data_IF_531779090450
#
_entry.id   IF_531779090450
#
_cell.length_a   1.000
_cell.length_b   1.000
_cell.length_c   1.000
_cell.angle_alpha   90.00
_cell.angle_beta   90.00
_cell.angle_gamma   90.00
#
_symmetry.space_group_name_H-M   'P 1'
#
loop_
_entity.id
_entity.type
_entity.pdbx_description
1 polymer ?
#
# COMPACT_ATOMS: atom_id res chain seq x y z
N UNK A 1 117.99 -82.20 -24.27
CA UNK A 1 117.65 -82.26 -22.92
C UNK A 1 115.75 -81.86 -23.13
N UNK A 2 114.94 -82.44 -24.11
CA UNK A 2 113.48 -82.14 -24.07
C UNK A 2 112.90 -82.24 -22.64
N UNK A 3 112.61 -80.69 -22.44
CA UNK A 3 111.30 -80.15 -21.27
C UNK A 3 110.04 -80.38 -22.11
N UNK A 4 109.53 -81.33 -21.48
CA UNK A 4 108.10 -81.87 -21.74
C UNK A 4 107.28 -80.92 -21.53
N UNK A 5 107.62 -79.94 -20.35
CA UNK A 5 106.66 -79.22 -19.44
C UNK A 5 106.38 -77.83 -19.76
N UNK A 6 106.79 -77.27 -21.78
CA UNK A 6 106.38 -76.35 -22.13
C UNK A 6 104.88 -76.22 -22.71
N UNK A 7 104.22 -77.56 -22.85
CA UNK A 7 103.31 -77.72 -23.98
C UNK A 7 102.00 -77.81 -23.67
N UNK A 8 101.62 -77.41 -22.06
CA UNK A 8 100.76 -77.53 -21.30
C UNK A 8 99.95 -75.38 -21.71
N UNK A 9 100.43 -74.34 -21.40
CA UNK A 9 99.99 -73.40 -21.77
C UNK A 9 99.30 -72.88 -22.96
N UNK A 10 100.17 -73.73 -24.13
CA UNK A 10 99.91 -73.82 -25.14
C UNK A 10 98.43 -74.51 -26.18
N UNK A 11 98.04 -76.05 -24.71
CA UNK A 11 96.99 -76.26 -24.96
C UNK A 11 95.79 -75.76 -24.30
N UNK A 12 96.03 -75.35 -23.34
CA UNK A 12 94.99 -74.13 -22.79
C UNK A 12 94.20 -73.18 -23.07
N UNK A 13 94.99 -72.47 -24.11
CA UNK A 13 94.78 -71.53 -24.74
C UNK A 13 94.11 -71.74 -26.20
N UNK A 14 94.44 -72.68 -26.93
CA UNK A 14 94.18 -73.06 -28.09
C UNK A 14 92.30 -73.81 -27.71
N UNK A 15 92.09 -74.65 -26.76
CA UNK A 15 91.04 -75.25 -26.18
C UNK A 15 90.28 -73.90 -25.72
N UNK A 16 90.76 -72.43 -24.96
CA UNK A 16 89.63 -71.73 -25.09
C UNK A 16 89.11 -71.00 -26.06
N UNK A 17 90.16 -70.78 -27.00
CA UNK A 17 89.92 -70.37 -28.64
C UNK A 17 89.07 -70.90 -29.17
N UNK A 18 89.16 -72.50 -29.21
CA UNK A 18 87.77 -73.64 -30.20
C UNK A 18 86.83 -73.15 -28.77
N UNK A 19 86.45 -73.04 -27.77
CA UNK A 19 85.65 -73.37 -27.02
C UNK A 19 84.90 -72.27 -27.52
N UNK A 20 85.40 -70.55 -27.78
CA UNK A 20 84.87 -69.26 -28.21
C UNK A 20 84.37 -69.64 -29.39
N UNK A 21 85.19 -69.89 -30.64
CA UNK A 21 84.53 -70.37 -31.56
C UNK A 21 83.39 -71.14 -31.98
N UNK A 22 83.43 -72.42 -30.75
CA UNK A 22 82.40 -73.45 -31.04
C UNK A 22 81.05 -72.85 -30.50
N UNK A 23 81.32 -71.68 -29.20
CA UNK A 23 80.00 -71.25 -28.28
C UNK A 23 79.78 -70.05 -29.69
N UNK A 24 80.64 -69.43 -30.35
CA UNK A 24 80.09 -68.52 -31.54
C UNK A 24 78.96 -69.32 -32.15
N UNK A 25 79.73 -70.02 -33.16
CA UNK A 25 78.94 -70.66 -34.10
C UNK A 25 77.89 -71.61 -33.78
N UNK A 26 77.70 -71.93 -32.48
CA UNK A 26 76.39 -72.74 -31.93
C UNK A 26 75.58 -71.70 -31.60
N UNK A 27 75.58 -70.01 -31.55
CA UNK A 27 74.87 -69.41 -30.78
C UNK A 27 74.13 -68.78 -32.18
N UNK A 28 76.12 -68.94 -32.98
CA UNK A 28 75.08 -68.59 -34.74
C UNK A 28 73.65 -69.51 -35.56
N UNK A 29 74.31 -70.56 -35.13
CA UNK A 29 73.53 -71.93 -35.36
C UNK A 29 72.16 -72.11 -35.09
N UNK A 30 71.52 -71.61 -33.75
CA UNK A 30 70.93 -71.34 -32.71
C UNK A 30 69.91 -69.80 -33.19
N UNK A 31 70.60 -69.37 -34.33
CA UNK A 31 69.89 -68.43 -34.49
C UNK A 31 69.98 -67.25 -33.62
N UNK A 32 71.12 -66.81 -32.75
CA UNK A 32 71.39 -65.01 -31.95
C UNK A 32 71.36 -64.24 -32.98
N UNK A 33 71.50 -64.53 -34.18
CA UNK A 33 71.58 -63.00 -35.45
C UNK A 33 70.28 -62.76 -35.24
N UNK A 34 69.54 -63.69 -36.15
CA UNK A 34 67.62 -63.30 -35.70
C UNK A 34 67.20 -62.73 -34.37
N UNK A 35 67.66 -63.44 -33.16
CA UNK A 35 67.51 -63.27 -32.30
C UNK A 35 67.46 -61.38 -31.83
N UNK A 36 68.93 -61.70 -32.01
CA UNK A 36 69.58 -60.38 -31.64
C UNK A 36 68.96 -58.64 -32.68
N UNK A 37 68.15 -59.52 -34.36
CA UNK A 37 68.11 -58.36 -34.56
C UNK A 37 66.65 -57.89 -34.36
N UNK A 38 66.10 -59.06 -34.35
CA UNK A 38 64.42 -59.36 -33.69
C UNK A 38 64.43 -57.72 -32.31
N UNK A 39 65.04 -58.63 -31.51
CA UNK A 39 65.29 -57.38 -30.20
C UNK A 39 65.71 -56.07 -30.65
N UNK A 40 66.59 -55.44 -31.60
CA UNK A 40 67.03 -54.45 -32.10
C UNK A 40 65.60 -53.91 -33.16
N UNK A 41 65.15 -54.49 -33.81
CA UNK A 41 63.66 -54.67 -34.68
C UNK A 41 63.12 -53.65 -33.60
N UNK A 42 62.49 -54.57 -32.52
CA UNK A 42 61.33 -53.73 -31.17
C UNK A 42 61.87 -52.80 -30.95
N UNK A 43 63.01 -52.54 -30.58
CA UNK A 43 63.45 -50.97 -30.08
C UNK A 43 63.42 -49.88 -30.79
N UNK A 44 63.48 -50.14 -31.66
CA UNK A 44 63.50 -49.17 -33.11
C UNK A 44 61.53 -48.77 -33.01
N UNK A 45 60.70 -50.00 -33.05
CA UNK A 45 59.37 -49.62 -33.25
C UNK A 45 58.56 -49.15 -32.24
N UNK A 46 59.65 -49.88 -30.98
CA UNK A 46 58.96 -48.57 -29.65
C UNK A 46 59.42 -47.33 -29.36
N UNK A 47 61.01 -47.01 -30.09
CA UNK A 47 61.34 -45.52 -30.21
C UNK A 47 60.13 -44.63 -31.30
N UNK A 48 59.96 -45.48 -31.97
CA UNK A 48 59.19 -45.33 -33.41
C UNK A 48 57.43 -44.35 -32.84
N UNK A 49 56.74 -45.42 -31.92
CA UNK A 49 55.59 -45.17 -31.78
C UNK A 49 55.59 -44.27 -30.00
N UNK A 50 56.81 -44.33 -29.24
CA UNK A 50 57.09 -42.96 -28.41
C UNK A 50 57.46 -41.65 -29.41
N UNK A 51 58.04 -41.56 -30.09
CA UNK A 51 58.24 -40.29 -31.08
C UNK A 51 56.50 -40.14 -31.66
N UNK A 52 55.51 -41.25 -32.15
CA UNK A 52 54.30 -40.93 -32.67
C UNK A 52 53.54 -40.18 -31.69
N UNK A 53 53.60 -40.88 -30.49
CA UNK A 53 53.06 -40.56 -29.00
C UNK A 53 53.52 -39.18 -28.38
N UNK A 54 54.80 -38.62 -28.68
CA UNK A 54 55.37 -36.99 -28.56
C UNK A 54 54.27 -36.13 -29.80
N UNK A 55 54.72 -36.70 -31.15
CA UNK A 55 53.82 -35.92 -32.27
C UNK A 55 52.85 -35.45 -31.74
N UNK A 56 51.75 -36.48 -31.21
CA UNK A 56 50.48 -36.48 -31.07
C UNK A 56 50.18 -35.65 -30.15
N UNK A 57 50.98 -35.74 -28.61
CA UNK A 57 50.88 -34.65 -27.51
C UNK A 57 51.28 -33.43 -27.87
N UNK A 58 52.19 -33.19 -28.95
CA UNK A 58 52.37 -31.61 -29.10
C UNK A 58 51.05 -30.76 -30.15
N UNK A 59 50.68 -31.71 -31.13
CA UNK A 59 49.66 -31.42 -31.33
C UNK A 59 48.49 -31.29 -30.39
N UNK A 60 47.96 -31.78 -29.58
CA UNK A 60 47.45 -31.75 -28.55
C UNK A 60 47.66 -30.70 -27.84
N UNK A 61 48.92 -30.50 -27.74
CA UNK A 61 49.17 -29.00 -27.01
C UNK A 61 48.61 -27.48 -27.68
N UNK A 62 49.25 -27.45 -28.83
CA UNK A 62 49.03 -26.84 -29.93
C UNK A 62 47.41 -26.13 -29.84
N UNK A 63 46.61 -26.91 -30.46
CA UNK A 63 44.77 -27.09 -30.12
C UNK A 63 44.90 -26.58 -29.23
N UNK A 64 45.18 -26.97 -27.66
CA UNK A 64 44.84 -26.11 -26.54
C UNK A 64 45.46 -25.25 -26.38
N UNK A 65 46.19 -24.36 -26.97
CA UNK A 65 47.07 -23.09 -26.61
C UNK A 65 46.14 -22.27 -27.52
N UNK A 66 45.54 -22.74 -28.44
CA UNK A 66 44.51 -22.29 -29.65
C UNK A 66 43.31 -22.14 -28.90
N UNK A 67 42.34 -22.95 -27.97
CA UNK A 67 41.54 -22.86 -27.66
C UNK A 67 41.46 -21.41 -26.33
N UNK A 68 42.88 -21.99 -26.00
CA UNK A 68 42.82 -20.83 -24.74
C UNK A 68 42.27 -19.46 -25.08
N UNK A 69 43.07 -19.29 -26.25
CA UNK A 69 43.54 -17.70 -26.97
C UNK A 69 41.63 -17.42 -27.61
N UNK A 70 41.39 -18.43 -28.06
CA UNK A 70 39.93 -17.87 -28.60
C UNK A 70 38.91 -17.79 -27.33
N UNK A 71 39.00 -18.63 -26.08
CA UNK A 71 38.15 -18.05 -25.19
C UNK A 71 38.73 -16.58 -24.45
N UNK A 72 39.63 -16.15 -24.58
CA UNK A 72 40.59 -15.07 -24.22
C UNK A 72 39.62 -14.58 -24.46
N UNK A 73 39.61 -14.29 -26.28
CA UNK A 73 38.65 -13.34 -27.57
C UNK A 73 37.31 -13.45 -26.78
N UNK A 74 36.95 -14.58 -26.46
CA UNK A 74 35.51 -14.11 -26.44
C UNK A 74 34.93 -13.93 -24.92
N UNK A 75 35.80 -13.89 -23.97
CA UNK A 75 35.68 -12.88 -22.70
C UNK A 75 35.65 -11.86 -22.79
N UNK A 76 36.90 -11.17 -23.78
CA UNK A 76 36.94 -9.91 -23.79
C UNK A 76 35.98 -9.40 -24.93
N UNK A 77 35.32 -10.29 -25.97
CA UNK A 77 33.94 -9.11 -26.59
C UNK A 77 32.84 -9.45 -25.80
N UNK A 78 32.61 -10.79 -24.63
CA UNK A 78 31.60 -10.59 -23.68
C UNK A 78 31.75 -9.42 -22.63
N UNK A 79 32.36 -9.24 -22.30
CA UNK A 79 33.14 -7.92 -21.55
C UNK A 79 32.82 -6.45 -22.07
N UNK A 80 32.70 -6.30 -23.58
CA UNK A 80 32.51 -5.52 -24.32
C UNK A 80 30.80 -4.94 -24.10
N UNK A 81 29.89 -6.29 -24.68
CA UNK A 81 28.97 -6.24 -24.90
C UNK A 81 28.35 -5.84 -23.58
N UNK A 82 28.92 -6.56 -22.28
CA UNK A 82 28.21 -6.10 -20.82
C UNK A 82 28.12 -4.88 -20.81
N UNK A 83 29.44 -4.12 -20.41
CA UNK A 83 29.83 -2.54 -20.78
C UNK A 83 28.49 -1.89 -21.51
N UNK A 84 28.72 -2.30 -22.70
CA UNK A 84 27.41 -1.60 -24.00
C UNK A 84 26.09 -1.84 -22.55
N UNK A 85 25.78 -2.63 -22.68
CA UNK A 85 24.63 -3.17 -21.46
C UNK A 85 24.17 -1.84 -20.82
N UNK A 86 25.17 -2.34 -20.03
CA UNK A 86 25.28 -1.30 -18.43
C UNK A 86 24.84 0.52 -18.72
N UNK A 87 25.69 1.08 -20.26
CA UNK A 87 25.95 2.04 -21.05
C UNK A 87 24.18 2.45 -21.24
N UNK A 88 23.54 1.24 -22.19
CA UNK A 88 21.91 1.51 -22.46
C UNK A 88 21.11 1.72 -21.22
N UNK A 89 21.69 0.83 -20.00
CA UNK A 89 20.46 0.87 -19.00
C UNK A 89 20.81 2.26 -18.64
N UNK A 90 21.95 2.57 -18.50
CA UNK A 90 22.21 4.30 -17.61
C UNK A 90 21.40 5.26 -18.51
N UNK A 91 21.08 5.23 -19.93
CA UNK A 91 20.71 5.93 -20.73
C UNK A 91 19.35 5.79 -20.61
N UNK A 92 18.68 5.14 -20.86
CA UNK A 92 17.51 4.75 -20.46
C UNK A 92 16.82 5.61 -19.05
N UNK A 93 17.64 4.81 -18.30
CA UNK A 93 16.84 5.63 -16.69
C UNK A 93 17.54 7.26 -16.74
N UNK A 94 18.48 7.80 -17.13
CA UNK A 94 18.28 9.07 -17.43
C UNK A 94 17.31 9.37 -18.71
N UNK A 95 16.86 9.40 -19.19
CA UNK A 95 15.76 9.51 -20.25
C UNK A 95 14.09 9.23 -19.65
N UNK A 96 14.10 8.61 -19.21
CA UNK A 96 13.17 8.59 -17.98
C UNK A 96 13.01 9.81 -16.73
N UNK A 97 13.96 9.90 -16.47
CA UNK A 97 13.86 10.77 -15.34
C UNK A 97 13.71 12.18 -15.98
N UNK A 98 13.98 12.58 -17.08
CA UNK A 98 13.73 13.86 -17.90
C UNK A 98 12.78 13.84 -18.35
N UNK A 99 11.97 12.89 -19.10
CA UNK A 99 10.45 12.80 -19.66
C UNK A 99 9.03 13.09 -18.60
N UNK A 100 9.66 12.60 -17.07
CA UNK A 100 9.04 12.68 -16.02
C UNK A 100 9.52 14.17 -15.31
N UNK A 101 10.55 15.09 -15.39
CA UNK A 101 10.42 16.57 -15.36
C UNK A 101 9.45 17.05 -16.49
N UNK A 102 9.84 16.90 -17.23
CA UNK A 102 9.05 17.77 -18.86
C UNK A 102 7.16 17.24 -18.12
N UNK A 103 6.71 16.33 -18.12
CA UNK A 103 5.66 15.59 -17.87
C UNK A 103 5.22 16.56 -16.52
N UNK A 104 6.02 16.59 -15.28
CA UNK A 104 5.52 17.42 -14.60
C UNK A 104 5.57 19.37 -14.89
N UNK A 105 6.35 19.89 -15.29
CA UNK A 105 6.29 20.86 -16.46
C UNK A 105 4.80 21.48 -17.19
N UNK A 106 4.72 20.40 -18.07
CA UNK A 106 3.79 20.47 -18.58
C UNK A 106 2.24 20.68 -18.31
N UNK A 107 2.10 19.76 -17.39
CA UNK A 107 0.81 19.21 -16.43
C UNK A 107 1.01 21.19 -15.35
N UNK A 108 2.32 21.47 -15.04
CA UNK A 108 2.11 22.97 -14.39
C UNK A 108 1.55 23.97 -15.03
N UNK A 109 1.99 23.94 -16.40
CA UNK A 109 1.48 24.92 -17.33
C UNK A 109 0.04 25.21 -17.59
N UNK A 110 -0.61 23.64 -17.48
CA UNK A 110 -1.83 23.91 -18.17
C UNK A 110 -2.96 24.21 -17.58
N UNK A 111 -2.29 23.52 -16.13
CA UNK A 111 -3.01 24.12 -14.18
C UNK A 111 -3.31 26.06 -14.31
N UNK A 112 -2.06 26.22 -14.45
CA UNK A 112 -1.92 27.38 -14.52
C UNK A 112 -2.77 28.46 -15.71
N UNK A 113 -2.99 27.84 -17.26
CA UNK A 113 -3.69 28.59 -18.24
C UNK A 113 -5.54 27.89 -17.63
N UNK A 114 -5.47 26.68 -17.23
CA UNK A 114 -7.26 26.22 -16.79
C UNK A 114 -7.49 27.50 -15.76
N UNK A 115 -6.91 27.47 -14.75
CA UNK A 115 -6.57 28.66 -13.68
C UNK A 115 -7.36 29.92 -14.43
N UNK A 116 -6.66 30.13 -15.08
CA UNK A 116 -6.64 31.82 -15.50
C UNK A 116 -7.91 32.18 -16.82
N UNK A 117 -8.08 30.99 -17.16
CA UNK A 117 -9.40 30.99 -18.21
C UNK A 117 -10.80 30.88 -17.46
N UNK A 118 -10.67 30.29 -16.25
CA UNK A 118 -11.41 30.12 -15.34
C UNK A 118 -11.81 31.63 -14.42
N UNK A 119 -10.95 32.24 -14.19
CA UNK A 119 -10.65 33.88 -13.66
C UNK A 119 -11.17 34.45 -14.62
N UNK A 120 -10.71 34.49 -15.43
CA UNK A 120 -11.66 35.44 -16.93
C UNK A 120 -13.11 35.30 -17.24
N UNK A 121 -13.54 34.27 -16.80
CA UNK A 121 -14.75 34.10 -16.67
C UNK A 121 -15.35 34.23 -15.00
N UNK A 122 -14.83 34.34 -14.78
CA UNK A 122 -15.33 34.41 -12.89
C UNK A 122 -15.49 35.83 -13.26
N UNK A 123 -15.01 36.51 -13.62
CA UNK A 123 -14.93 38.33 -13.76
C UNK A 123 -16.32 38.93 -14.52
N UNK A 124 -16.85 37.77 -15.20
CA UNK A 124 -17.84 38.37 -15.99
C UNK A 124 -19.12 37.97 -15.53
N UNK A 125 -19.05 37.88 -14.02
CA UNK A 125 -20.47 37.82 -12.83
C UNK A 125 -21.52 38.70 -12.93
N UNK A 126 -22.90 38.43 -12.97
CA UNK A 126 -23.11 39.17 -12.14
C UNK A 126 -22.87 40.40 -11.49
N UNK A 127 -22.84 41.87 -11.23
CA UNK A 127 -22.32 42.42 -10.05
C UNK A 127 -23.13 42.20 -9.49
N UNK A 128 -22.71 41.87 -8.01
CA UNK A 128 -23.62 41.93 -6.89
C UNK A 128 -24.50 43.42 -6.42
N UNK A 129 -25.68 43.33 -6.05
CA UNK A 129 -26.18 44.59 -5.48
C UNK A 129 -25.67 44.70 -3.94
N UNK A 130 -24.83 45.93 -3.48
CA UNK A 130 -25.26 45.86 -2.05
C UNK A 130 -25.72 45.28 -1.29
N UNK A 131 -27.04 45.04 -1.16
CA UNK A 131 -28.06 44.83 -0.47
C UNK A 131 -28.09 42.54 -0.51
N UNK A 132 -27.65 42.50 -1.59
CA UNK A 132 -26.67 40.92 -1.83
C UNK A 132 -26.18 40.81 -0.91
N UNK A 133 -24.82 41.61 -1.26
CA UNK A 133 -23.80 41.77 -0.17
C UNK A 133 -23.52 41.42 0.98
N UNK A 134 -24.43 42.55 1.76
CA UNK A 134 -24.91 42.32 2.84
C UNK A 134 -24.98 41.26 3.65
N UNK A 135 -26.52 41.14 2.89
CA UNK A 135 -27.21 39.23 2.98
C UNK A 135 -26.55 38.37 3.00
N UNK A 136 -25.70 37.59 1.78
CA UNK A 136 -24.86 36.92 1.69
C UNK A 136 -23.87 36.76 2.71
N UNK A 137 -23.33 37.80 3.17
CA UNK A 137 -21.96 37.85 4.43
C UNK A 137 -22.77 37.43 5.76
N UNK A 138 -23.64 37.14 5.73
CA UNK A 138 -24.14 36.97 7.27
C UNK A 138 -24.53 35.17 6.80
N UNK A 139 -24.36 34.72 6.01
CA UNK A 139 -24.47 32.83 5.96
C UNK A 139 -23.60 32.32 6.92
N UNK A 140 -23.99 31.89 7.71
CA UNK A 140 -23.45 30.54 8.58
C UNK A 140 -23.13 29.00 8.11
N UNK A 141 -22.43 29.05 6.70
CA UNK A 141 -21.97 28.03 6.35
C UNK A 141 -20.46 27.34 6.31
N UNK A 142 -20.89 26.32 6.43
CA UNK A 142 -18.86 25.39 6.26
C UNK A 142 -18.50 25.98 4.86
N UNK A 143 -16.85 26.27 5.03
CA UNK A 143 -16.50 26.60 3.45
C UNK A 143 -16.84 25.29 2.40
N UNK A 144 -16.96 24.44 2.64
CA UNK A 144 -17.18 23.35 1.40
C UNK A 144 -19.00 23.38 1.93
N UNK A 145 -19.68 23.47 1.73
CA UNK A 145 -21.04 24.12 1.93
C UNK A 145 -21.13 25.40 1.04
N UNK A 146 -20.70 26.12 0.93
CA UNK A 146 -20.10 27.51 0.24
C UNK A 146 -19.94 26.97 -1.12
N UNK A 147 -18.77 26.29 -1.17
CA UNK A 147 -18.27 25.81 -2.01
C UNK A 147 -19.60 25.08 -2.98
N UNK A 148 -20.30 23.70 -2.02
CA UNK A 148 -20.69 23.46 -3.09
C UNK A 148 -22.04 24.53 -3.50
N UNK A 149 -22.46 24.90 -3.02
CA UNK A 149 -23.71 26.25 -3.40
C UNK A 149 -22.80 26.85 -5.14
N UNK A 150 -21.95 27.55 -4.50
CA UNK A 150 -20.76 28.18 -5.63
C UNK A 150 -20.51 27.20 -7.16
N UNK A 151 -20.51 25.89 -6.77
CA UNK A 151 -20.62 24.77 -7.45
C UNK A 151 -21.82 24.58 -8.72
N UNK A 152 -23.01 25.19 -8.34
CA UNK A 152 -24.14 24.96 -8.94
C UNK A 152 -24.13 26.17 -10.00
N UNK A 153 -23.49 27.23 -9.84
CA UNK A 153 -23.64 28.39 -10.88
C UNK A 153 -23.59 27.70 -12.64
N UNK A 154 -25.02 28.24 -13.07
CA UNK A 154 -25.04 27.58 -14.74
C UNK A 154 -24.34 27.55 -15.56
N UNK A 155 -23.24 28.93 -15.50
CA UNK A 155 -22.36 28.71 -16.91
C UNK A 155 -21.10 27.82 -16.36
N UNK A 156 -20.77 27.18 -15.20
CA UNK A 156 -19.77 26.38 -15.12
C UNK A 156 -19.94 25.00 -15.61
N UNK A 157 -18.98 24.38 -16.16
CA UNK A 157 -18.50 23.46 -16.65
C UNK A 157 -18.48 22.05 -15.87
N UNK A 158 -18.52 21.01 -16.06
CA UNK A 158 -18.75 19.72 -14.76
C UNK A 158 -17.06 19.80 -14.02
N UNK A 159 -15.75 19.96 -15.17
CA UNK A 159 -14.68 20.44 -14.89
C UNK A 159 -14.02 21.48 -13.73
N UNK A 160 -15.32 22.28 -14.49
CA UNK A 160 -14.72 24.16 -13.61
C UNK A 160 -15.59 23.85 -12.20
N UNK A 161 -16.52 22.99 -11.51
CA UNK A 161 -17.05 22.91 -11.01
C UNK A 161 -16.32 22.15 -9.53
N UNK A 162 -15.09 21.31 -10.29
CA UNK A 162 -14.38 20.65 -9.33
C UNK A 162 -13.21 21.64 -9.16
N UNK A 163 -12.56 22.17 -9.81
CA UNK A 163 -11.75 23.17 -9.34
C UNK A 163 -11.99 24.22 -8.53
N UNK A 164 -13.73 24.63 -8.82
CA UNK A 164 -14.06 25.66 -7.64
C UNK A 164 -14.22 25.21 -6.23
N UNK A 165 -14.51 23.61 -6.52
CA UNK A 165 -14.87 22.97 -5.19
C UNK A 165 -13.46 23.01 -4.13
N UNK A 166 -12.05 22.71 -5.08
CA UNK A 166 -10.68 22.31 -4.39
C UNK A 166 -10.34 23.96 -4.10
N UNK A 167 -9.99 25.14 -5.31
CA UNK A 167 -10.01 26.58 -5.08
C UNK A 167 -10.71 27.25 -4.31
N UNK A 168 -12.25 26.95 -3.39
CA UNK A 168 -12.68 28.02 -3.40
C UNK A 168 -12.60 28.41 -2.10
N UNK A 169 -11.46 28.20 -1.09
CA UNK A 169 -11.03 28.68 -0.07
C UNK A 169 -9.91 29.81 -0.26
N UNK A 170 -9.42 30.13 -1.44
CA UNK A 170 -8.31 31.06 -2.71
C UNK A 170 -8.91 31.94 -2.67
N UNK A 171 -10.54 31.55 -3.17
CA UNK A 171 -10.89 33.11 -3.82
C UNK A 171 -11.25 34.08 -2.87
N UNK A 172 -11.04 35.35 -3.75
CA UNK A 172 -11.26 36.71 -2.99
C UNK A 172 -12.98 36.66 -2.49
N UNK A 173 -12.76 37.21 -1.29
CA UNK A 173 -14.38 37.80 -0.70
C UNK A 173 -15.63 38.18 -2.02
N UNK A 174 -15.31 39.13 -2.48
CA UNK A 174 -16.28 39.26 -3.98
C UNK A 174 -16.72 38.23 -4.61
N UNK A 175 -15.44 37.70 -5.10
CA UNK A 175 -15.61 36.27 -6.25
C UNK A 175 -16.38 35.33 -5.43
N UNK A 176 -16.17 35.09 -4.43
CA UNK A 176 -17.03 33.89 -3.49
C UNK A 176 -18.03 34.49 -3.24
N UNK A 177 -18.60 35.45 -2.87
CA UNK A 177 -20.14 35.92 -3.02
C UNK A 177 -20.81 35.98 -4.51
N UNK A 178 -20.27 36.81 -5.28
CA UNK A 178 -20.53 36.27 -6.69
C UNK A 178 -20.99 34.61 -6.97
N UNK A 179 -20.10 33.82 -6.76
CA UNK A 179 -20.32 32.89 -7.20
C UNK A 179 -21.42 32.07 -6.33
N UNK A 180 -21.40 32.33 -4.89
CA UNK A 180 -22.55 32.12 -4.23
C UNK A 180 -24.16 32.33 -4.82
N UNK A 181 -23.96 33.43 -5.05
CA UNK A 181 -25.32 34.33 -5.72
C UNK A 181 -26.11 33.55 -6.88
N UNK A 182 -25.04 33.50 -7.31
CA UNK A 182 -25.04 32.28 -8.83
C UNK A 182 -25.65 31.53 -8.72
N UNK A 183 -25.23 30.68 -7.65
CA UNK A 183 -25.31 29.29 -7.33
C UNK A 183 -26.57 29.25 -7.15
N UNK A 184 -27.03 29.75 -5.79
CA UNK A 184 -28.04 30.27 -5.11
C UNK A 184 -29.40 30.49 -6.04
N UNK A 185 -29.24 31.32 -7.26
CA UNK A 185 -29.83 31.55 -8.58
C UNK A 185 -30.14 30.57 -9.41
N UNK A 186 -29.19 29.87 -9.40
CA UNK A 186 -29.31 28.43 -10.29
C UNK A 186 -30.37 27.40 -9.23
N UNK A 187 -30.48 27.56 -8.01
CA UNK A 187 -30.87 26.56 -7.19
C UNK A 187 -32.48 27.40 -6.86
N UNK A 188 -33.08 27.84 -7.73
CA UNK A 188 -34.21 28.77 -7.35
C UNK A 188 -34.24 29.89 -6.45
N UNK A 189 -33.46 30.00 -5.74
CA UNK A 189 -33.46 31.20 -4.67
C UNK A 189 -32.67 32.39 -5.64
N UNK A 190 -33.91 32.98 -6.28
CA UNK A 190 -33.27 33.87 -7.41
C UNK A 190 -33.60 35.34 -7.12
N UNK A 191 -34.46 35.50 -6.00
CA UNK A 191 -35.25 37.03 -5.43
C UNK A 191 -34.63 37.57 -4.35
N UNK A 192 -34.21 38.47 -3.92
CA UNK A 192 -34.27 38.89 -2.56
C UNK A 192 -34.85 38.78 -1.27
N UNK A 193 -36.33 38.62 -1.62
CA UNK A 193 -36.93 38.05 -0.88
C UNK A 193 -37.12 36.06 -0.28
N UNK A 194 -36.51 35.46 -1.40
CA UNK A 194 -35.87 34.14 -1.12
C UNK A 194 -34.65 34.34 -0.84
N UNK A 195 -33.70 35.03 -0.68
CA UNK A 195 -32.63 35.05 -0.14
C UNK A 195 -32.83 35.69 1.03
N UNK A 196 -33.20 36.39 1.39
CA UNK A 196 -33.79 36.61 3.03
C UNK A 196 -34.31 35.53 3.78
N UNK A 197 -35.60 35.08 3.29
CA UNK A 197 -35.63 33.63 3.62
C UNK A 197 -34.90 32.58 4.06
N UNK A 198 -33.96 31.94 3.13
CA UNK A 198 -32.54 31.02 2.92
C UNK A 198 -31.93 31.88 3.86
N UNK A 199 -31.30 33.21 4.41
CA UNK A 199 -30.46 33.54 5.18
C UNK A 199 -30.98 33.08 6.52
N UNK A 200 -32.45 33.47 6.63
CA UNK A 200 -33.05 33.39 8.40
C UNK A 200 -33.74 32.07 8.40
N UNK A 201 -33.31 30.88 7.63
CA UNK A 201 -33.39 29.44 8.00
C UNK A 201 -31.74 29.20 8.32
N UNK A 202 -31.16 29.45 7.36
CA UNK A 202 -29.60 29.39 7.98
C UNK A 202 -29.47 29.52 9.39
N UNK A 203 -29.58 31.10 9.75
CA UNK A 203 -29.53 31.05 11.07
C UNK A 203 -30.31 30.81 11.99
N UNK A 204 -31.38 30.02 11.82
CA UNK A 204 -32.53 29.46 12.86
C UNK A 204 -31.91 28.08 12.75
N UNK A 205 -31.75 27.08 11.90
CA UNK A 205 -30.80 26.01 11.51
C UNK A 205 -29.60 25.99 12.19
N UNK A 206 -28.71 26.87 12.91
CA UNK A 206 -27.36 27.02 13.19
C UNK A 206 -27.39 27.28 14.55
N UNK A 207 -28.72 28.09 14.78
CA UNK A 207 -29.08 27.93 16.27
C UNK A 207 -30.05 26.81 16.90
N UNK A 208 -30.48 27.04 16.30
CA UNK A 208 -30.81 24.89 16.62
C UNK A 208 -30.09 24.06 17.00
N UNK A 209 -28.71 24.14 15.95
CA UNK A 209 -28.10 22.84 16.02
C UNK A 209 -27.26 23.24 17.21
N UNK A 210 -26.92 24.37 17.16
CA UNK A 210 -25.94 24.64 19.05
C UNK A 210 -27.27 24.68 19.93
N UNK A 211 -28.26 24.83 19.87
CA UNK A 211 -29.12 24.53 21.11
C UNK A 211 -29.15 22.94 21.61
N UNK A 212 -29.77 22.13 20.20
CA UNK A 212 -29.81 20.92 19.78
C UNK A 212 -28.36 19.75 21.27
N UNK A 213 -27.44 20.52 20.90
CA UNK A 213 -26.02 20.21 21.93
C UNK A 213 -26.49 20.27 22.99
N UNK A 214 -27.63 20.64 24.11
CA UNK A 214 -28.08 20.77 25.34
C UNK A 214 -27.36 19.08 25.88
N UNK A 215 -27.17 18.55 26.55
CA UNK A 215 -27.07 17.78 27.71
C UNK A 215 -29.02 17.19 28.22
N UNK A 216 -28.90 16.13 28.30
CA UNK A 216 -30.18 15.51 28.71
C UNK A 216 -30.77 16.94 30.21
N UNK A 217 -29.76 16.84 31.00
CA UNK A 217 -29.53 17.53 32.04
C UNK A 217 -30.35 19.32 31.76
N UNK A 218 -30.14 19.83 30.71
CA UNK A 218 -29.78 21.25 30.18
C UNK A 218 -31.23 21.40 29.37
N UNK A 219 -31.40 20.00 29.21
CA UNK A 219 -33.01 20.11 28.26
C UNK A 219 -34.11 20.03 29.50
N UNK A 220 -33.54 19.31 30.43
CA UNK A 220 -34.44 19.37 32.16
C UNK A 220 -34.55 21.02 32.44
N UNK A 221 -33.60 21.55 32.49
CA UNK A 221 -33.43 22.86 32.93
C UNK A 221 -34.31 23.87 31.87
N UNK A 222 -34.27 23.74 31.04
CA UNK A 222 -35.14 24.33 29.78
C UNK A 222 -36.53 24.03 30.32
N UNK A 223 -37.27 22.81 31.01
CA UNK A 223 -38.89 22.48 31.03
C UNK A 223 -39.15 22.87 32.28
N UNK A 224 -38.09 23.33 33.19
CA UNK A 224 -38.65 23.89 34.87
C UNK A 224 -37.35 24.60 35.51
N UNK A 225 -36.85 25.62 36.08
CA UNK A 225 -35.88 25.74 36.40
C UNK A 225 -36.14 25.45 37.86
N UNK A 226 -34.95 24.94 39.10
CA UNK A 226 -35.40 24.62 40.08
C UNK A 226 -35.90 25.43 40.97
N UNK A 227 -35.75 26.35 40.51
CA UNK A 227 -36.84 27.47 41.45
C UNK A 227 -38.22 27.70 40.80
N UNK A 228 -38.69 27.40 39.30
CA UNK A 228 -39.95 27.48 39.33
C UNK A 228 -40.72 25.91 39.53
N UNK A 229 -39.77 24.87 39.72
CA UNK A 229 -40.10 23.31 40.19
C UNK A 229 -40.61 23.84 41.77
N UNK A 230 -39.64 24.63 42.27
CA UNK A 230 -39.86 24.79 44.41
C UNK A 230 -40.87 25.44 44.42
N UNK A 231 -41.54 26.90 43.50
CA UNK A 231 -42.33 27.42 43.32
C UNK A 231 -43.90 27.14 43.14
N UNK A 232 -44.02 25.56 42.19
CA UNK A 232 -44.79 24.95 42.09
C UNK A 232 -45.15 24.25 43.02
N UNK A 233 -43.86 23.46 43.55
CA UNK A 233 -44.40 22.44 44.49
C UNK A 233 -45.08 23.33 45.84
N UNK A 234 -44.32 24.83 46.16
CA UNK A 234 -44.99 25.47 47.22
C UNK A 234 -46.29 25.66 47.27
N UNK A 235 -47.23 26.51 45.84
CA UNK A 235 -48.13 26.57 45.03
C UNK A 235 -49.43 25.23 45.46
N UNK A 236 -48.78 24.50 45.51
CA UNK A 236 -48.99 22.93 45.70
C UNK A 236 -49.60 23.20 46.67
N UNK A 237 -48.47 23.10 48.35
CA UNK A 237 -48.57 22.70 49.29
C UNK A 237 -49.72 23.69 50.16
N UNK A 238 -49.65 25.36 49.04
CA UNK A 238 -50.87 26.05 50.02
C UNK A 238 -51.51 25.92 49.37
N UNK A 239 -52.06 25.28 48.61
CA UNK A 239 -53.67 24.68 47.65
C UNK A 239 -54.12 23.64 48.25
N UNK A 240 -52.97 22.46 48.56
CA UNK A 240 -53.12 21.48 49.68
C UNK A 240 -53.56 21.69 51.12
N UNK A 241 -54.02 22.95 51.93
CA UNK A 241 -54.27 22.70 52.97
C UNK A 241 -55.50 22.16 53.54
N UNK A 242 -55.28 20.96 54.05
CA UNK A 242 -55.91 20.04 54.91
C UNK A 242 -56.98 20.81 55.75
N UNK A 243 -58.50 20.29 55.60
CA UNK A 243 -59.68 21.18 56.51
C UNK A 243 -59.45 20.46 57.94
N UNK A 244 -59.97 21.84 58.75
CA UNK A 244 -59.74 21.12 60.39
C UNK A 244 -60.21 19.69 60.56
N UNK A 245 -61.31 18.76 60.07
CA UNK A 245 -61.87 17.84 59.70
C UNK A 245 -60.67 16.34 59.45
N UNK A 246 -59.83 17.06 58.18
CA UNK A 246 -58.77 16.13 57.58
C UNK A 246 -57.39 15.97 58.61
N UNK A 247 -57.36 17.40 59.33
CA UNK A 247 -56.38 17.21 59.58
C UNK A 247 -56.52 16.37 61.12
N UNK A 248 -57.85 15.92 61.51
CA UNK A 248 -57.89 15.46 63.01
C UNK A 248 -58.05 13.83 62.46
N UNK A 249 -58.31 13.70 61.19
CA UNK A 249 -58.64 12.48 60.56
C UNK A 249 -56.90 11.65 60.64
N UNK A 250 -56.20 12.70 60.25
CA UNK A 250 -54.98 12.40 60.07
C UNK A 250 -54.10 11.82 61.62
N UNK A 251 -54.55 12.59 62.58
CA UNK A 251 -53.85 11.87 63.51
C UNK A 251 -54.50 11.25 64.25
N UNK A 252 -55.13 9.87 63.84
CA UNK A 252 -55.79 8.91 64.00
C UNK A 252 -55.59 7.67 63.21
N UNK A 253 -54.82 7.79 61.67
CA UNK A 253 -54.68 7.03 60.41
C UNK A 253 -53.63 6.79 60.97
N UNK A 254 -53.19 5.08 60.85
CA UNK A 254 -52.34 4.31 60.85
C UNK A 254 -51.72 4.36 59.41
N UNK A 255 -50.09 4.94 59.67
CA UNK A 255 -49.14 5.11 58.03
C UNK A 255 -49.08 4.28 56.99
N UNK A 256 -49.79 2.82 57.19
CA UNK A 256 -49.97 2.08 56.07
C UNK A 256 -51.59 2.23 55.36
N UNK A 257 -52.33 2.94 55.99
CA UNK A 257 -53.68 3.22 55.72
C UNK A 257 -53.93 5.47 55.03
N UNK A 258 -52.72 5.83 54.74
CA UNK A 258 -52.39 6.96 54.35
C UNK A 258 -52.30 6.66 52.82
N UNK A 259 -52.85 5.91 51.96
CA UNK A 259 -52.71 5.43 50.58
C UNK A 259 -54.47 5.52 50.16
N UNK A 260 -55.25 5.34 51.25
CA UNK A 260 -56.44 5.55 50.90
C UNK A 260 -57.35 6.57 51.61
N UNK A 261 -56.40 7.70 51.90
CA UNK A 261 -57.14 9.28 52.65
C UNK A 261 -58.07 10.14 51.50
N UNK A 262 -59.20 10.03 51.68
CA UNK A 262 -60.12 10.60 50.93
C UNK A 262 -59.87 12.16 51.07
N UNK A 263 -58.83 12.77 49.87
CA UNK A 263 -59.00 13.55 49.59
C UNK A 263 -59.92 14.23 48.36
N UNK A 264 -59.80 15.50 48.25
CA UNK A 264 -61.05 16.51 47.13
C UNK A 264 -60.50 16.09 46.13
N UNK A 265 -61.44 16.13 45.06
CA UNK A 265 -60.99 16.06 43.63
C UNK A 265 -59.94 17.38 43.25
N UNK A 266 -59.98 17.93 43.85
CA UNK A 266 -58.89 19.17 43.35
C UNK A 266 -57.85 18.90 44.10
N UNK A 267 -57.81 18.44 44.64
CA UNK A 267 -56.58 17.93 46.07
C UNK A 267 -55.90 16.99 45.25
N UNK A 268 -56.63 15.85 44.72
CA UNK A 268 -56.44 14.48 43.71
C UNK A 268 -55.59 14.73 42.23
N UNK A 269 -56.43 15.57 41.95
CA UNK A 269 -55.76 16.32 40.52
C UNK A 269 -54.60 17.33 40.71
N UNK A 270 -54.24 17.90 41.72
CA UNK A 270 -53.34 18.61 42.02
C UNK A 270 -52.41 17.85 42.31
N UNK A 271 -51.97 16.85 43.11
CA UNK A 271 -51.40 15.56 43.09
C UNK A 271 -50.92 14.73 42.06
N UNK A 272 -51.87 14.42 41.72
CA UNK A 272 -52.30 14.09 40.75
C UNK A 272 -50.64 14.49 39.45
N UNK A 273 -51.29 15.51 38.50
CA UNK A 273 -50.68 16.66 37.83
C UNK A 273 -48.92 16.87 38.11
N UNK A 274 -48.95 16.72 39.64
CA UNK A 274 -47.23 17.11 40.55
C UNK A 274 -46.52 15.86 40.75
N UNK A 275 -47.05 14.82 40.47
CA UNK A 275 -46.70 13.65 41.11
C UNK A 275 -45.37 13.36 39.76
N UNK A 276 -45.35 13.42 38.95
CA UNK A 276 -43.79 13.30 37.97
C UNK A 276 -43.18 14.54 38.47
N UNK A 277 -43.28 15.41 39.42
CA UNK A 277 -41.93 16.48 39.44
C UNK A 277 -41.42 16.17 40.88
N UNK A 278 -42.11 15.45 41.77
CA UNK A 278 -42.02 14.95 42.94
C UNK A 278 -40.85 13.32 43.05
N UNK A 279 -41.42 12.79 41.90
CA UNK A 279 -40.52 11.24 41.64
C UNK A 279 -38.78 11.84 41.26
N UNK A 280 -37.92 11.80 42.17
CA UNK A 280 -36.92 11.90 42.28
C UNK A 280 -36.21 10.57 41.09
N UNK A 281 -35.79 10.77 40.11
CA UNK A 281 -35.20 10.07 39.09
C UNK A 281 -35.26 8.41 39.57
N UNK A 282 -35.78 7.97 39.39
CA UNK A 282 -36.11 6.26 39.28
C UNK A 282 -36.30 5.90 38.11
N UNK A 283 -36.41 7.01 36.79
CA UNK A 283 -36.22 6.29 35.23
C UNK A 283 -35.50 6.68 34.81
N UNK A 284 -33.82 6.66 35.05
CA UNK A 284 -33.02 7.53 34.25
C UNK A 284 -32.05 6.30 33.70
N UNK A 285 -31.63 4.97 34.44
CA UNK A 285 -30.79 3.95 34.25
C UNK A 285 -31.59 2.34 33.52
N UNK A 286 -32.61 1.85 33.96
CA UNK A 286 -33.02 0.80 33.43
C UNK A 286 -34.23 0.81 32.14
N UNK A 287 -34.88 2.04 31.93
CA UNK A 287 -35.94 2.53 30.93
C UNK A 287 -35.59 2.95 29.92
N UNK A 288 -34.01 3.05 29.79
CA UNK A 288 -33.24 3.56 28.28
C UNK A 288 -32.54 1.94 28.38
N UNK A 289 -33.03 1.09 27.73
CA UNK A 289 -32.13 -0.33 27.48
C UNK A 289 -31.12 0.44 26.25
N UNK A 290 -29.89 -0.65 26.35
CA UNK A 290 -29.02 -0.19 25.79
C UNK A 290 -29.32 0.21 23.92
N UNK A 291 -28.85 1.47 24.92
CA UNK A 291 -28.58 2.30 23.35
C UNK A 291 -28.41 1.49 22.31
N UNK A 292 -29.08 1.27 21.08
CA UNK A 292 -29.01 0.22 19.93
C UNK A 292 -28.47 1.44 19.35
N UNK A 293 -26.80 1.12 19.32
CA UNK A 293 -25.86 1.76 18.49
C UNK A 293 -26.40 1.50 16.82
N UNK A 294 -27.16 2.39 16.47
CA UNK A 294 -27.56 2.72 14.92
C UNK A 294 -26.36 2.28 13.92
N UNK A 295 -25.48 2.76 14.30
CA UNK A 295 -24.23 2.58 13.32
C UNK A 295 -23.16 1.31 13.49
N UNK A 296 -23.02 0.32 14.62
CA UNK A 296 -22.62 -0.36 14.60
C UNK A 296 -22.87 -1.34 13.27
N UNK A 297 -23.98 -1.81 13.26
CA UNK A 297 -24.27 -2.86 12.03
C UNK A 297 -23.28 -1.82 10.50
N UNK A 298 -23.56 -0.51 10.32
CA UNK A 298 -23.11 -0.11 9.29
C UNK A 298 -21.31 -0.07 9.32
N UNK A 299 -20.99 -0.22 10.51
CA UNK A 299 -19.35 -0.13 10.75
C UNK A 299 -19.34 -1.36 10.31
N UNK A 300 -19.55 -2.05 10.77
CA UNK A 300 -19.40 -4.00 10.64
C UNK A 300 -19.53 -3.82 8.96
N UNK A 301 -20.02 -4.17 8.71
CA UNK A 301 -20.01 -3.80 6.94
C UNK A 301 -19.30 -3.16 6.24
N UNK A 302 -18.92 -2.29 6.84
CA UNK A 302 -17.87 -1.00 6.37
C UNK A 302 -16.75 -2.29 6.24
N UNK A 303 -16.21 -2.31 7.45
CA UNK A 303 -14.75 -2.89 8.08
C UNK A 303 -15.15 -4.41 7.28
N UNK A 304 -15.94 -5.05 7.30
CA UNK A 304 -16.03 -6.53 6.24
C UNK A 304 -15.69 -6.14 4.86
N UNK A 305 -16.05 -4.79 3.96
CA UNK A 305 -16.16 -4.36 2.98
C UNK A 305 -14.53 -4.57 2.38
N UNK A 306 -13.67 -3.50 3.44
CA UNK A 306 -12.54 -3.18 3.61
C UNK A 306 -11.26 -4.61 3.81
N UNK A 307 -11.86 -5.32 4.04
CA UNK A 307 -11.03 -6.49 4.70
C UNK A 307 -11.37 -7.75 3.09
N UNK A 308 -12.32 -7.78 2.56
CA UNK A 308 -12.37 -8.18 1.61
C UNK A 308 -11.28 -7.81 0.39
N UNK A 309 -11.46 -6.35 0.20
CA UNK A 309 -10.34 -5.91 -0.80
C UNK A 309 -9.04 -5.85 -0.42
N UNK A 310 -8.43 -5.79 0.56
CA UNK A 310 -7.26 -6.56 1.32
C UNK A 310 -7.15 -7.89 0.97
N UNK A 311 -7.66 -8.50 1.49
CA UNK A 311 -7.63 -10.08 0.93
C UNK A 311 -7.23 -9.99 -0.54
N UNK A 312 -8.32 -9.39 -1.31
CA UNK A 312 -8.20 -9.63 -2.44
C UNK A 312 -7.04 -9.26 -3.35
N UNK A 313 -6.28 -8.24 -2.87
CA UNK A 313 -5.22 -7.22 -3.21
C UNK A 313 -4.05 -8.30 -2.59
N UNK A 314 -3.83 -8.76 -1.60
CA UNK A 314 -2.89 -9.83 -0.82
C UNK A 314 -2.68 -11.33 -2.15
N UNK A 315 -4.33 -11.89 -2.40
CA UNK A 315 -4.23 -12.49 -3.23
C UNK A 315 -3.67 -12.30 -4.51
N UNK A 316 -3.91 -11.16 -5.18
CA UNK A 316 -3.30 -11.00 -6.39
C UNK A 316 -1.17 -10.92 -6.10
N UNK A 317 -1.36 -10.27 -5.69
CA UNK A 317 0.23 -9.78 -4.94
C UNK A 317 1.23 -11.01 -4.90
N UNK A 318 0.38 -12.44 -4.59
CA UNK A 318 1.02 -13.50 -4.06
C UNK A 318 1.27 -14.11 -5.27
N UNK A 319 -0.19 -14.20 -6.09
CA UNK A 319 -0.05 -14.87 -7.76
C UNK A 319 1.02 -14.05 -8.44
N UNK A 320 1.33 -12.87 -8.91
CA UNK A 320 2.34 -11.81 -8.76
C UNK A 320 3.61 -12.62 -8.46
N UNK A 321 4.03 -12.23 -7.51
CA UNK A 321 5.03 -13.41 -6.90
C UNK A 321 5.40 -14.46 -7.02
N UNK A 322 4.55 -15.44 -7.15
CA UNK A 322 4.67 -17.09 -7.90
C UNK A 322 4.90 -16.67 -9.15
N UNK A 323 4.52 -15.86 -10.35
CA UNK A 323 4.58 -16.00 -11.57
C UNK A 323 5.40 -15.28 -11.36
N UNK A 324 6.66 -14.50 -11.10
CA UNK A 324 8.06 -14.28 -10.82
C UNK A 324 8.74 -15.43 -10.66
N UNK A 325 8.65 -15.98 -9.72
CA UNK A 325 9.40 -17.32 -9.15
C UNK A 325 9.58 -18.22 -10.36
N UNK A 326 8.05 -18.46 -10.88
CA UNK A 326 8.93 -19.24 -11.72
C UNK A 326 9.22 -18.81 -13.27
N UNK A 327 9.50 -17.86 -13.66
CA UNK A 327 9.95 -17.20 -14.55
C UNK A 327 11.25 -17.02 -14.21
N UNK A 328 11.97 -16.66 -12.92
CA UNK A 328 13.18 -16.41 -12.34
C UNK A 328 13.79 -18.45 -12.66
N UNK A 329 12.71 -19.12 -12.24
CA UNK A 329 13.37 -20.17 -12.34
C UNK A 329 13.38 -21.11 -13.71
N UNK A 330 12.54 -20.57 -14.75
CA UNK A 330 12.55 -20.53 -16.09
C UNK A 330 13.83 -20.34 -16.48
N UNK A 331 14.53 -18.93 -16.26
CA UNK A 331 15.17 -17.68 -16.84
C UNK A 331 16.73 -18.99 -16.34
N UNK A 332 16.85 -19.70 -15.14
CA UNK A 332 18.44 -20.30 -14.08
C UNK A 332 17.87 -21.49 -15.08
N UNK A 333 17.29 -22.35 -15.41
CA UNK A 333 17.02 -23.04 -16.16
C UNK A 333 17.79 -23.33 -17.87
N UNK A 334 17.28 -22.10 -18.16
CA UNK A 334 17.66 -22.06 -19.53
C UNK A 334 19.27 -21.38 -19.59
N UNK A 335 19.58 -20.88 -18.33
CA UNK A 335 21.17 -20.77 -18.91
C UNK A 335 22.00 -21.96 -18.73
N UNK A 336 21.08 -22.49 -17.62
CA UNK A 336 22.16 -23.77 -17.15
C UNK A 336 22.31 -24.57 -18.28
N UNK A 337 20.88 -24.50 -19.19
CA UNK A 337 21.29 -25.26 -20.45
C UNK A 337 22.18 -24.61 -21.72
N UNK A 338 21.77 -23.57 -21.64
CA UNK A 338 23.01 -23.01 -22.01
C UNK A 338 24.78 -23.05 -22.01
N UNK A 339 24.78 -23.37 -20.63
CA UNK A 339 26.10 -23.63 -20.18
C UNK A 339 26.42 -25.15 -20.43
N UNK A 340 25.54 -26.10 -20.31
CA UNK A 340 25.56 -27.47 -20.95
C UNK A 340 25.88 -27.48 -22.67
N UNK A 341 25.22 -26.73 -23.02
CA UNK A 341 25.43 -26.73 -24.60
C UNK A 341 26.79 -26.61 -24.82
N UNK A 342 27.40 -25.77 -24.20
CA UNK A 342 28.73 -25.40 -24.63
C UNK A 342 30.02 -25.97 -24.22
N UNK A 343 29.77 -26.94 -23.13
CA UNK A 343 30.82 -27.91 -22.92
C UNK A 343 30.27 -29.59 -23.81
#
# INVERSE_FOLDING_TARGET
TDNPNGKWPMVIGYNAIIGLIYGYTYWERLGGKQLAEKTYQQQIDKLRQEFQELENLKAVILAKEEAVKKEEEMKKQAETLQKAAEIEKNLKESLSQEIEKVNKILQGERKVEQAKVLLAKLEKLPALTPAEQALLSQLYLTPEQLAAIASQAQYLTKEERKEILINFPEFSLPLKLGLINSGLNNLGVNTLEKKQNFVQLNHQIYQEKNNFGLTVQEKENILLTAEQKNDLLKFAVEKVNLTEEQQAELTVIHPDELKSFALNEQQENLLTTLAPLTREDKYSEENFGEVKDTYLPLKTKFLQGEQKILQKATEQLKKQLSQQELQANKQSILDSLLVFAEQ
#
